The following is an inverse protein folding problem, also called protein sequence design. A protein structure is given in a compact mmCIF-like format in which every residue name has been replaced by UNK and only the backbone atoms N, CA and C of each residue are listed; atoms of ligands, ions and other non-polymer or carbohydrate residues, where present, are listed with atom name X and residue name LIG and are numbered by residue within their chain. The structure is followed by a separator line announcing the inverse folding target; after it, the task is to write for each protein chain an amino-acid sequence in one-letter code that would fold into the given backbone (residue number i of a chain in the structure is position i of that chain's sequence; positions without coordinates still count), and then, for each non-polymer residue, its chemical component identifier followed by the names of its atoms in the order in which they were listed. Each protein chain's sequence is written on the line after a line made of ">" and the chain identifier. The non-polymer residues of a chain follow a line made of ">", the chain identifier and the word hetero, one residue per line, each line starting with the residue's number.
data_IF_481321340872
#
_entry.id   IF_481321340872
#
_cell.length_a   1.000
_cell.length_b   1.000
_cell.length_c   1.000
_cell.angle_alpha   90.00
_cell.angle_beta   90.00
_cell.angle_gamma   90.00
#
_symmetry.space_group_name_H-M   'P 1'
#
loop_
_entity.id
_entity.type
_entity.pdbx_description
1 polymer ?
#
# COMPACT_ATOMS: atom_id res chain seq x y z
N UNK A 1 14.66 -2.21 -16.96
CA UNK A 1 14.47 -3.73 -15.92
C UNK A 1 13.73 -4.73 -16.65
N UNK A 2 13.85 -5.44 -16.71
CA UNK A 2 12.73 -6.77 -17.08
C UNK A 2 11.67 -6.58 -16.40
N UNK A 3 9.89 -6.04 -17.14
CA UNK A 3 8.92 -6.48 -16.30
C UNK A 3 8.63 -7.83 -14.98
N UNK A 4 8.43 -7.64 -14.03
CA UNK A 4 7.91 -8.60 -13.19
C UNK A 4 6.88 -9.49 -13.63
N UNK A 5 7.28 -10.79 -13.95
CA UNK A 5 6.17 -11.60 -14.32
C UNK A 5 5.59 -12.83 -13.38
N UNK A 6 4.29 -11.77 -12.53
CA UNK A 6 3.86 -12.55 -11.16
C UNK A 6 3.62 -14.33 -11.27
N UNK A 7 3.09 -14.45 -12.89
CA UNK A 7 2.91 -16.08 -13.51
C UNK A 7 4.49 -16.44 -13.17
N UNK A 8 5.30 -16.44 -12.48
CA UNK A 8 6.50 -16.87 -12.67
C UNK A 8 7.42 -16.51 -11.07
N UNK A 9 6.62 -16.67 -10.46
CA UNK A 9 6.85 -15.60 -9.44
C UNK A 9 7.91 -16.78 -8.30
N UNK A 10 7.84 -17.97 -8.67
CA UNK A 10 8.32 -19.33 -7.69
C UNK A 10 9.71 -19.00 -8.60
N UNK A 11 10.16 -18.28 -9.37
CA UNK A 11 11.29 -18.27 -10.08
C UNK A 11 12.21 -17.04 -9.52
N UNK A 12 11.67 -16.33 -9.06
CA UNK A 12 12.48 -15.07 -8.01
C UNK A 12 13.44 -15.89 -7.72
N UNK A 13 14.60 -14.88 -7.25
CA UNK A 13 15.63 -14.73 -6.22
C UNK A 13 15.10 -14.89 -5.21
N UNK A 14 14.72 -15.29 -4.25
CA UNK A 14 14.60 -15.09 -2.40
C UNK A 14 16.00 -14.87 -1.92
N UNK A 15 16.01 -13.03 -1.97
CA UNK A 15 16.84 -12.37 -1.51
C UNK A 15 16.89 -11.98 0.48
N UNK A 16 15.14 -12.53 0.59
CA UNK A 16 15.17 -12.06 2.02
C UNK A 16 14.86 -13.52 3.14
N UNK A 17 15.07 -14.91 2.55
CA UNK A 17 15.26 -15.52 3.04
C UNK A 17 13.62 -16.36 3.82
N UNK A 18 13.50 -15.91 5.07
CA UNK A 18 12.49 -17.26 5.86
C UNK A 18 11.41 -15.48 6.13
N UNK A 19 12.00 -14.49 5.98
CA UNK A 19 10.88 -12.76 6.43
C UNK A 19 10.65 -12.53 4.72
N UNK A 20 9.28 -13.34 4.25
CA UNK A 20 8.71 -12.66 3.09
C UNK A 20 7.84 -12.52 3.48
N UNK A 21 7.26 -11.49 2.34
CA UNK A 21 5.66 -11.09 2.32
C UNK A 21 5.11 -11.04 0.98
N UNK A 22 3.93 -11.48 0.76
CA UNK A 22 2.82 -11.46 1.44
C UNK A 22 2.78 -13.08 2.85
N UNK A 23 2.20 -12.94 3.92
CA UNK A 23 1.91 -14.09 4.85
C UNK A 23 0.35 -14.02 5.13
N UNK A 24 0.14 -15.59 5.25
CA UNK A 24 -0.87 -15.80 5.43
C UNK A 24 -1.31 -15.71 6.98
N UNK A 25 -2.59 -14.80 7.37
CA UNK A 25 -3.02 -14.23 8.68
C UNK A 25 -4.13 -14.95 9.77
N UNK A 26 -4.71 -15.98 8.67
CA UNK A 26 -6.29 -16.30 9.21
C UNK A 26 -6.12 -17.46 10.56
N UNK A 27 -4.63 -17.86 10.78
CA UNK A 27 -4.15 -18.19 11.78
C UNK A 27 -3.21 -17.28 12.94
N UNK A 28 -3.18 -15.90 12.25
CA UNK A 28 -2.36 -15.06 13.42
C UNK A 28 -2.92 -14.65 14.56
N UNK A 29 -2.38 -14.37 15.77
CA UNK A 29 -2.42 -14.03 17.36
C UNK A 29 -1.98 -12.97 17.09
N UNK A 30 -2.91 -11.91 17.40
CA UNK A 30 -2.24 -10.46 17.47
C UNK A 30 -1.75 -10.48 19.00
N UNK A 31 -0.33 -9.95 19.23
CA UNK A 31 0.69 -9.91 19.86
C UNK A 31 0.68 -8.73 20.71
N UNK A 32 0.59 -7.36 20.04
CA UNK A 32 0.34 -6.18 20.33
C UNK A 32 -0.10 -5.26 19.73
N UNK A 33 -0.90 -3.84 20.06
CA UNK A 33 -1.13 -2.87 19.52
C UNK A 33 0.01 -2.03 18.82
N UNK A 34 0.21 -1.73 17.75
CA UNK A 34 0.87 -0.46 17.17
C UNK A 34 -0.02 -0.06 17.15
N UNK A 35 0.81 1.48 17.66
CA UNK A 35 0.17 2.68 17.61
C UNK A 35 0.88 3.57 16.73
N UNK A 36 0.20 4.05 15.32
CA UNK A 36 0.06 5.01 14.42
C UNK A 36 -0.51 5.62 14.38
N UNK A 37 -0.08 7.09 13.93
CA UNK A 37 -0.39 8.78 14.41
C UNK A 37 0.31 9.34 12.77
N UNK A 38 -1.03 9.78 12.72
CA UNK A 38 -0.42 10.47 11.17
C UNK A 38 -0.41 11.88 11.61
N UNK A 39 1.01 12.18 11.40
CA UNK A 39 1.53 13.13 11.72
C UNK A 39 1.33 15.01 10.46
N UNK A 40 1.18 13.92 9.25
CA UNK A 40 1.09 15.07 8.02
C UNK A 40 -0.01 13.76 7.10
N UNK A 41 -0.50 14.34 5.89
CA UNK A 41 -1.34 13.79 5.43
C UNK A 41 -0.75 13.18 4.44
N UNK A 42 -0.44 12.04 4.00
CA UNK A 42 -0.34 11.00 2.86
C UNK A 42 -0.93 11.93 1.34
N UNK A 43 -0.71 12.89 1.15
CA UNK A 43 -0.45 13.68 -0.31
C UNK A 43 -0.39 12.72 -1.44
N UNK A 44 -0.90 12.18 -2.64
CA UNK A 44 -0.32 12.11 -3.52
C UNK A 44 -0.30 13.67 -4.58
N UNK A 45 0.59 13.62 -5.24
CA UNK A 45 1.25 14.61 -6.55
C UNK A 45 1.09 14.01 -7.46
N UNK A 46 1.54 12.76 -7.94
CA UNK A 46 1.50 12.34 -9.05
C UNK A 46 1.19 10.63 -8.99
N UNK A 47 0.44 10.15 -10.34
CA UNK A 47 -0.33 8.92 -10.84
C UNK A 47 0.74 8.42 -11.99
N UNK A 48 1.47 7.19 -11.65
CA UNK A 48 2.58 6.77 -12.76
C UNK A 48 2.02 5.23 -12.87
N UNK A 49 2.03 5.06 -14.16
CA UNK A 49 1.47 3.63 -14.89
C UNK A 49 3.32 3.14 -14.72
N UNK A 50 3.97 2.39 -13.70
CA UNK A 50 5.39 1.76 -13.34
C UNK A 50 5.33 0.06 -14.12
N UNK A 51 4.12 -0.26 -15.42
CA UNK A 51 3.97 -1.62 -15.69
C UNK A 51 3.16 -2.59 -14.92
N UNK A 52 3.68 -2.71 -13.61
CA UNK A 52 3.27 -3.34 -12.63
C UNK A 52 2.44 -2.83 -12.15
N UNK A 53 1.36 -1.56 -11.43
CA UNK A 53 0.82 -1.52 -10.99
C UNK A 53 0.65 0.32 -11.11
N UNK A 54 -0.39 0.75 -10.64
CA UNK A 54 -0.44 2.42 -10.57
C UNK A 54 -0.07 2.32 -9.29
N UNK A 55 1.37 3.39 -9.87
CA UNK A 55 1.74 4.19 -8.74
C UNK A 55 1.64 5.63 -8.17
N UNK A 56 1.34 5.95 -6.78
CA UNK A 56 0.51 7.36 -6.44
C UNK A 56 1.77 7.66 -5.50
N UNK A 57 2.86 8.72 -6.28
CA UNK A 57 4.10 9.01 -5.62
C UNK A 57 3.30 10.37 -4.43
N UNK A 58 4.04 10.68 -3.38
CA UNK A 58 3.50 12.02 -2.60
C UNK A 58 4.47 11.80 -1.51
N UNK A 59 3.58 12.73 -0.60
CA UNK A 59 4.53 13.16 0.95
C UNK A 59 3.64 13.12 2.04
N UNK A 60 3.89 13.43 3.36
CA UNK A 60 3.30 12.63 4.38
C UNK A 60 4.03 12.43 5.16
N UNK A 61 3.87 12.37 6.67
CA UNK A 61 4.54 11.71 7.75
C UNK A 61 3.99 10.98 8.57
N UNK A 62 4.42 9.68 8.80
CA UNK A 62 3.10 8.66 9.81
C UNK A 62 4.50 8.28 11.13
N UNK A 63 3.86 8.84 12.51
CA UNK A 63 4.55 7.66 13.28
C UNK A 63 4.05 6.44 13.84
N UNK A 64 5.34 5.67 13.76
CA UNK A 64 4.97 4.21 14.15
C UNK A 64 5.55 4.11 15.26
N UNK A 65 4.75 4.28 16.48
CA UNK A 65 5.63 3.71 17.90
C UNK A 65 6.45 5.17 17.78
N UNK A 66 7.67 4.72 18.03
CA UNK A 66 8.87 6.08 18.35
C UNK A 66 9.61 6.38 17.13
N UNK A 67 8.78 5.59 15.71
CA UNK A 67 10.04 5.92 15.11
C UNK A 67 9.07 6.81 13.43
N UNK A 68 9.55 8.08 13.46
CA UNK A 68 8.42 8.59 12.39
C UNK A 68 9.08 7.95 11.04
N UNK A 69 7.94 8.12 10.37
CA UNK A 69 8.39 7.31 8.62
C UNK A 69 7.82 8.47 7.70
N UNK A 70 8.72 8.33 6.71
CA UNK A 70 7.96 9.75 5.43
C UNK A 70 7.15 8.99 4.44
N UNK A 71 6.17 9.02 3.94
CA UNK A 71 5.32 8.52 3.08
C UNK A 71 6.15 9.22 1.41
N UNK A 72 6.49 7.61 0.91
CA UNK A 72 7.07 7.32 -0.32
C UNK A 72 6.14 7.33 -1.72
N UNK A 73 4.78 6.65 -1.37
CA UNK A 73 4.22 6.13 -2.54
C UNK A 73 3.15 4.83 -1.75
N UNK A 74 1.98 4.96 -2.83
CA UNK A 74 1.51 3.82 -2.51
C UNK A 74 0.83 3.29 -3.81
N UNK A 75 0.35 2.24 -3.66
CA UNK A 75 0.22 1.15 -5.10
C UNK A 75 -0.99 -0.03 -4.33
N UNK A 76 -1.10 -0.64 -5.24
CA UNK A 76 -2.64 -1.33 -4.98
C UNK A 76 -2.08 -2.89 -5.73
N UNK A 77 -2.58 -3.77 -5.06
CA UNK A 77 -2.77 -5.62 -5.82
C UNK A 77 -4.34 -6.05 -5.83
N UNK A 78 -4.41 -6.70 -6.98
CA UNK A 78 -5.56 -7.48 -7.38
C UNK A 78 -5.36 -8.49 -7.79
N UNK A 79 -5.53 -9.94 -6.97
CA UNK A 79 -6.29 -9.74 -6.04
C UNK A 79 -5.38 -9.04 -4.61
N UNK A 80 -5.95 -9.41 -3.79
CA UNK A 80 -5.02 -8.38 -1.88
C UNK A 80 -3.63 -9.88 -2.13
N UNK A 81 -3.01 -9.77 -1.09
CA UNK A 81 -2.09 -10.16 -1.31
C UNK A 81 -1.71 -10.77 -0.35
N UNK A 82 -2.18 -10.43 0.98
CA UNK A 82 -2.41 -10.41 2.48
C UNK A 82 -3.53 -12.06 2.35
N UNK A 83 -3.49 -12.95 3.06
CA UNK A 83 -4.78 -13.60 3.16
C UNK A 83 -4.93 -13.65 4.37
N UNK A 84 -6.51 -13.15 4.61
CA UNK A 84 -7.44 -12.88 5.76
C UNK A 84 -8.66 -13.87 5.55
N UNK A 85 -9.64 -14.21 7.15
CA UNK A 85 -10.29 -15.01 6.95
C UNK A 85 -11.42 -14.27 6.03
N UNK A 86 -11.44 -12.84 6.78
CA UNK A 86 -12.81 -12.47 5.67
C UNK A 86 -12.60 -12.25 4.09
N UNK A 87 -13.69 -11.70 3.11
CA UNK A 87 -13.65 -11.97 1.74
C UNK A 87 -13.28 -9.92 1.42
N UNK A 88 -11.77 -10.32 0.98
CA UNK A 88 -10.81 -8.91 0.40
C UNK A 88 -10.80 -9.24 -1.20
N UNK A 89 -10.87 -7.63 -1.75
CA UNK A 89 -10.76 -8.06 -2.99
C UNK A 89 -9.55 -6.91 -3.94
N UNK A 90 -8.91 -6.37 -2.99
CA UNK A 90 -7.72 -5.57 -3.58
C UNK A 90 -7.20 -5.66 -2.12
N UNK A 91 -5.27 -4.90 -2.19
CA UNK A 91 -5.00 -4.68 -1.07
C UNK A 91 -3.94 -3.02 -0.77
N UNK A 92 -4.67 -1.91 -0.82
CA UNK A 92 -3.31 -0.75 -0.72
C UNK A 92 -2.43 -0.97 0.16
N UNK A 93 -1.49 -0.82 -0.65
CA UNK A 93 0.08 -0.67 0.23
C UNK A 93 0.73 0.58 0.06
N UNK A 94 0.98 1.40 1.21
CA UNK A 94 1.08 2.57 1.24
C UNK A 94 2.39 2.40 2.29
N UNK A 95 3.55 2.79 1.19
CA UNK A 95 4.89 2.75 1.45
C UNK A 95 5.56 3.73 2.25
N UNK A 96 6.78 3.65 3.37
CA UNK A 96 6.99 4.91 3.92
C UNK A 96 8.19 4.61 4.09
N UNK A 97 9.19 5.26 4.25
CA UNK A 97 10.84 5.08 4.75
C UNK A 97 11.45 5.70 5.90
N UNK A 98 11.67 5.20 6.35
CA UNK A 98 12.72 5.87 7.67
C UNK A 98 14.21 7.00 7.34
N UNK A 99 14.01 7.57 8.58
CA UNK A 99 15.36 8.62 8.41
C UNK A 99 16.60 7.58 7.73
N UNK A 100 16.78 6.47 7.96
CA UNK A 100 17.83 5.34 7.64
C UNK A 100 17.86 4.51 6.67
N UNK A 101 16.61 4.97 5.76
CA UNK A 101 16.15 4.21 4.58
C UNK A 101 15.71 2.58 4.66
N UNK A 102 15.20 2.32 6.23
CA UNK A 102 14.37 1.32 6.12
C UNK A 102 13.17 1.29 5.65
N UNK A 103 12.53 0.33 5.37
CA UNK A 103 10.78 0.56 4.73
C UNK A 103 10.05 0.69 5.77
N UNK A 104 8.78 0.88 5.72
CA UNK A 104 7.89 0.32 6.08
C UNK A 104 6.18 0.12 5.43
N UNK A 105 5.74 -0.60 5.22
CA UNK A 105 3.98 -0.81 4.62
C UNK A 105 3.13 -0.68 5.13
N UNK A 106 2.44 0.38 5.33
CA UNK A 106 0.91 -0.04 5.83
C UNK A 106 0.07 -0.63 4.30
N UNK A 107 -0.58 -1.88 5.10
CA UNK A 107 -1.71 -2.23 3.96
C UNK A 107 -2.83 -1.82 4.27
N UNK A 108 -4.11 -1.79 3.37
CA UNK A 108 -5.28 -1.91 3.77
C UNK A 108 -5.73 -2.77 2.65
N UNK A 109 -6.94 -3.49 3.59
CA UNK A 109 -7.46 -4.62 2.73
C UNK A 109 -8.72 -3.87 2.34
N UNK A 110 -9.25 -4.46 0.76
CA UNK A 110 -10.43 -3.45 0.37
C UNK A 110 -11.43 -4.95 0.41
N UNK A 111 -12.49 -4.87 0.91
CA UNK A 111 -13.96 -5.64 0.70
C UNK A 111 -14.61 -5.09 -0.62
N UNK A 112 -15.53 -6.43 -0.63
CA UNK A 112 -16.84 -5.68 -1.85
C UNK A 112 -17.41 -5.13 -0.91
N UNK A 113 -17.63 -3.50 -1.55
CA UNK A 113 -19.08 -2.83 -0.88
C UNK A 113 -18.99 -1.64 -1.66
N UNK A 114 -19.65 -0.29 -0.94
CA UNK A 114 -19.57 0.58 -1.21
C UNK A 114 -18.33 1.10 -2.05
N UNK A 115 -18.59 2.12 -3.22
CA UNK A 115 -17.61 2.55 -3.93
C UNK A 115 -16.58 3.65 -3.35
N UNK A 116 -15.12 3.87 -3.19
CA UNK A 116 -14.76 4.73 -2.81
C UNK A 116 -14.68 5.90 -3.85
N UNK A 117 -14.41 6.94 -3.64
CA UNK A 117 -14.67 8.25 -4.90
C UNK A 117 -13.24 8.37 -4.50
N UNK A 118 -12.32 8.11 -3.80
CA UNK A 118 -10.94 8.95 -4.41
C UNK A 118 -10.07 7.72 -5.35
N UNK A 119 -10.49 6.21 -4.96
CA UNK A 119 -9.68 5.24 -6.12
C UNK A 119 -10.80 5.35 -7.15
N UNK A 120 -12.04 5.78 -7.23
CA UNK A 120 -13.10 5.80 -8.90
C UNK A 120 -12.17 7.03 -9.12
N UNK A 121 -11.80 8.44 -8.75
CA UNK A 121 -11.12 9.06 -9.41
C UNK A 121 -9.60 8.75 -9.84
N UNK A 122 -9.00 8.06 -8.85
CA UNK A 122 -7.75 7.81 -9.22
C UNK A 122 -7.76 6.75 -10.67
N UNK A 123 -8.99 5.82 -10.35
CA UNK A 123 -8.88 4.61 -11.45
C UNK A 123 -9.47 5.78 -13.00
N UNK A 124 -10.30 6.54 -12.80
CA UNK A 124 -11.26 7.32 -13.85
C UNK A 124 -9.55 8.34 -14.33
N UNK A 125 -8.89 8.65 -13.68
CA UNK A 125 -7.88 9.58 -14.27
C UNK A 125 -6.57 8.71 -14.84
N UNK A 126 -6.45 7.89 -14.67
CA UNK A 126 -5.09 6.79 -14.87
C UNK A 126 -5.32 6.41 -16.33
N UNK A 127 -4.14 6.91 -16.75
CA UNK A 127 -3.34 6.81 -18.11
C UNK A 127 -2.84 5.89 -18.40
N UNK A 128 -2.08 4.48 -19.70
CA UNK A 128 -1.43 4.00 -19.49
C UNK A 128 -0.12 4.64 -20.31
N UNK A 129 0.44 4.05 -19.49
CA UNK A 129 1.81 4.71 -20.21
C UNK A 129 2.75 5.81 -19.46
N UNK A 130 1.87 7.02 -19.02
CA UNK A 130 2.19 8.13 -18.74
C UNK A 130 2.38 8.42 -17.24
N UNK A 131 3.21 9.73 -16.81
CA UNK A 131 3.09 10.06 -15.48
C UNK A 131 2.07 11.52 -15.35
N UNK A 132 1.13 11.29 -14.79
CA UNK A 132 0.34 12.81 -14.51
C UNK A 132 0.29 13.41 -13.31
N UNK A 133 0.08 14.72 -13.18
CA UNK A 133 -0.31 15.02 -11.70
C UNK A 133 -1.83 14.99 -11.36
N UNK A 134 -2.09 14.50 -10.10
CA UNK A 134 -2.79 14.66 -9.22
C UNK A 134 -2.89 14.98 -8.31
N UNK A 135 -3.81 15.33 -7.06
CA UNK A 135 -3.53 15.75 -5.82
C UNK A 135 -5.19 14.98 -4.80
N UNK A 136 -4.61 13.95 -4.64
CA UNK A 136 -5.44 13.68 -3.29
C UNK A 136 -5.01 13.09 -1.75
N UNK A 137 -6.08 13.62 -1.19
CA UNK A 137 -5.25 12.74 0.41
C UNK A 137 -5.43 11.38 0.42
N UNK A 138 -4.75 10.44 0.30
CA UNK A 138 -4.55 8.65 0.57
C UNK A 138 -4.97 8.96 1.97
N UNK A 139 -4.64 9.89 3.68
CA UNK A 139 -5.29 8.94 4.54
C UNK A 139 -6.67 8.81 4.39
N UNK A 140 -7.35 9.26 3.92
CA UNK A 140 -8.38 8.92 3.45
C UNK A 140 -9.03 7.92 3.12
N UNK A 141 -7.97 7.06 3.03
CA UNK A 141 -8.60 5.58 2.41
C UNK A 141 -7.91 4.83 3.75
N UNK A 142 -7.59 5.26 4.52
CA UNK A 142 -7.24 4.27 6.07
C UNK A 142 -8.78 4.33 6.38
N UNK A 143 -9.10 3.29 6.93
CA UNK A 143 -10.12 2.31 7.81
C UNK A 143 -10.72 3.45 8.97
N UNK A 144 -11.47 4.04 9.01
CA UNK A 144 -11.87 4.57 10.30
C UNK A 144 -11.98 3.49 11.02
N UNK A 145 -10.99 4.26 12.45
CA UNK A 145 -10.56 3.43 13.56
C UNK A 145 -12.48 3.04 14.31
N UNK A 146 -12.31 1.44 14.43
CA UNK A 146 -13.94 1.55 15.47
C UNK A 146 -13.70 2.20 16.44
N UNK A 147 -14.35 2.87 17.52
CA UNK A 147 -14.51 3.20 18.51
C UNK A 147 -14.95 2.01 19.50
#
# INVERSE_FOLDING_TARGET
>A
MSILNYAKQSSWPNGFGFQQSPIDLRQATTTANTDMTILTPWMTDQEIDDQVTIRLAGQGTTRINETTWTFVQAHFHVPAEHIVAEKTVAELHFVHQSAIGALCVVAVLVPVGQANPIMADVLDHFQPHVTQPINFDLTRLLPKQAR
#
